data_IF_167897805240
#
_entry.id   IF_167897805240
#
_cell.length_a   1.000
_cell.length_b   1.000
_cell.length_c   1.000
_cell.angle_alpha   90.00
_cell.angle_beta   90.00
_cell.angle_gamma   90.00
#
_symmetry.space_group_name_H-M   'P 1'
#
loop_
_entity.id
_entity.type
_entity.pdbx_description
1 polymer ?
#
# COMPACT_ATOMS: atom_id res chain seq x y z
N UNK A 1 -18.20 5.12 -8.75
CA UNK A 1 -17.60 3.68 -8.92
C UNK A 1 -17.46 2.77 -8.13
N UNK A 2 -17.74 1.32 -8.62
CA UNK A 2 -18.42 0.08 -7.17
C UNK A 2 -16.81 -0.53 -7.00
N UNK A 3 -16.47 -0.72 -5.97
CA UNK A 3 -14.98 -1.82 -5.61
C UNK A 3 -15.85 -3.26 -5.72
N UNK A 4 -15.56 -3.67 -6.89
CA UNK A 4 -15.55 -5.77 -6.18
C UNK A 4 -14.94 -6.36 -5.54
N UNK A 5 -13.59 -5.89 -5.45
CA UNK A 5 -12.84 -6.29 -4.75
C UNK A 5 -12.54 -6.87 -3.00
N UNK A 6 -12.73 -7.96 -2.67
CA UNK A 6 -12.79 -8.29 -0.93
C UNK A 6 -11.53 -7.41 -0.18
N UNK A 7 -12.09 -6.88 0.87
CA UNK A 7 -10.93 -6.21 1.37
C UNK A 7 -10.35 -7.03 2.84
N UNK A 8 -9.56 -7.37 2.87
CA UNK A 8 -8.68 -8.44 3.72
C UNK A 8 -8.35 -7.57 5.21
N UNK A 9 -8.11 -7.34 6.41
CA UNK A 9 -7.45 -6.96 7.45
C UNK A 9 -6.43 -8.03 7.56
N UNK A 10 -5.17 -7.65 7.41
CA UNK A 10 -3.84 -8.35 7.53
C UNK A 10 -3.40 -8.35 9.15
N UNK A 11 -3.70 -9.68 9.51
CA UNK A 11 -3.39 -10.40 10.75
C UNK A 11 -1.70 -11.25 11.07
N UNK A 12 -1.00 -10.55 11.77
CA UNK A 12 0.66 -11.36 11.80
C UNK A 12 1.22 -10.43 10.51
N UNK A 13 1.97 -10.83 10.00
CA UNK A 13 2.76 -10.27 8.50
C UNK A 13 1.88 -10.35 7.23
N UNK A 14 2.06 -9.11 7.03
CA UNK A 14 0.70 -8.58 5.53
C UNK A 14 1.87 -9.74 4.33
N UNK A 15 3.45 -9.32 4.33
CA UNK A 15 3.96 -9.76 3.50
C UNK A 15 3.79 -11.35 2.74
N UNK A 16 2.93 -12.03 4.07
CA UNK A 16 2.66 -13.39 3.50
C UNK A 16 1.23 -13.45 3.46
N UNK A 17 0.40 -12.41 3.08
CA UNK A 17 -0.68 -12.16 2.06
C UNK A 17 -0.87 -12.45 0.91
N UNK A 18 -1.64 -13.72 0.59
CA UNK A 18 -1.89 -14.26 -0.96
C UNK A 18 -3.02 -13.24 -1.65
N UNK A 19 -2.91 -12.13 -1.21
CA UNK A 19 -4.27 -11.24 -2.04
C UNK A 19 -3.71 -10.80 -3.16
N UNK A 20 -4.51 -10.22 -3.80
CA UNK A 20 -4.08 -9.81 -5.34
C UNK A 20 -2.99 -8.47 -4.84
N UNK A 21 -3.62 -7.50 -4.05
CA UNK A 21 -2.67 -6.35 -3.84
C UNK A 21 -2.63 -6.43 -2.02
N UNK A 22 -0.90 -5.62 -1.74
CA UNK A 22 -0.95 -5.72 0.26
C UNK A 22 -0.67 -3.98 0.05
N UNK A 23 -1.20 -3.15 0.99
CA UNK A 23 -0.96 -2.26 0.43
C UNK A 23 0.01 -1.66 2.03
N UNK A 24 0.98 -0.74 1.68
CA UNK A 24 1.92 -0.05 2.07
C UNK A 24 1.64 1.31 2.67
N UNK A 25 2.17 1.29 4.16
CA UNK A 25 1.81 2.48 4.31
C UNK A 25 3.27 3.46 3.92
N UNK A 26 3.41 4.53 3.33
CA UNK A 26 4.45 4.55 2.37
C UNK A 26 4.29 6.19 2.82
N UNK A 27 5.64 6.71 2.86
CA UNK A 27 6.00 8.01 2.35
C UNK A 27 5.58 8.64 1.15
N UNK A 28 5.52 9.97 1.01
CA UNK A 28 5.58 10.45 -0.56
C UNK A 28 6.56 10.07 -1.66
N UNK A 29 7.81 9.89 -1.05
CA UNK A 29 9.15 9.98 -1.96
C UNK A 29 8.80 8.36 -2.51
N UNK A 30 7.91 7.13 -1.59
CA UNK A 30 8.07 6.37 -1.91
C UNK A 30 9.33 5.01 -1.39
N UNK A 31 10.02 5.38 -0.43
CA UNK A 31 11.40 5.00 -0.07
C UNK A 31 10.96 3.90 0.97
N UNK A 32 11.14 2.50 0.88
CA UNK A 32 10.64 1.78 1.59
C UNK A 32 11.93 1.47 2.68
N UNK A 33 11.57 2.33 3.68
CA UNK A 33 12.63 2.37 4.98
C UNK A 33 12.40 0.85 6.15
N UNK A 34 12.27 1.30 7.11
CA UNK A 34 11.91 0.07 8.17
C UNK A 34 10.63 -0.63 8.46
N UNK A 35 10.06 -1.15 9.23
CA UNK A 35 9.25 -2.08 9.74
C UNK A 35 8.48 -2.64 8.42
N UNK A 36 7.28 -2.40 8.09
CA UNK A 36 6.54 -3.13 7.23
C UNK A 36 6.81 -3.16 5.89
N UNK A 37 7.53 -1.75 5.81
CA UNK A 37 7.93 -1.61 4.19
C UNK A 37 9.40 -2.08 4.27
N UNK A 38 9.67 -2.27 4.98
CA UNK A 38 11.31 -3.02 5.35
C UNK A 38 11.51 -4.64 4.86
N UNK A 39 9.98 -5.09 5.39
CA UNK A 39 9.54 -6.33 4.88
C UNK A 39 9.38 -6.63 3.76
N UNK A 40 9.10 -5.65 3.52
CA UNK A 40 8.50 -6.06 1.90
C UNK A 40 9.45 -5.46 0.84
N UNK A 41 10.48 -4.74 1.38
CA UNK A 41 11.49 -4.80 0.46
C UNK A 41 12.13 -6.05 0.27
N UNK A 42 12.82 -6.46 1.50
CA UNK A 42 13.71 -7.87 1.99
C UNK A 42 13.21 -8.74 1.29
N UNK A 43 11.63 -8.95 1.42
CA UNK A 43 11.19 -9.92 0.60
C UNK A 43 10.64 -9.75 -0.74
N UNK A 44 10.61 -9.16 -1.30
CA UNK A 44 9.61 -8.87 -2.32
C UNK A 44 10.90 -8.82 -3.00
N UNK A 45 11.97 -8.38 -2.34
CA UNK A 45 13.09 -8.13 -3.66
C UNK A 45 13.60 -6.55 -3.85
N UNK A 46 14.63 -6.47 -4.56
CA UNK A 46 15.17 -5.31 -5.19
C UNK A 46 14.34 -4.34 -6.64
N UNK A 47 13.10 -5.17 -6.99
CA UNK A 47 12.11 -5.33 -8.25
C UNK A 47 11.43 -3.81 -7.13
N UNK A 48 10.98 -3.94 -6.34
CA UNK A 48 9.75 -3.48 -5.87
C UNK A 48 10.34 -1.74 -5.55
N UNK A 49 11.31 -1.75 -5.18
CA UNK A 49 12.17 -0.69 -4.78
C UNK A 49 12.67 0.52 -5.71
N UNK A 50 12.68 -0.20 -6.92
CA UNK A 50 13.30 0.25 -8.45
C UNK A 50 12.26 0.42 -9.02
N UNK A 51 10.54 0.19 -9.19
CA UNK A 51 9.92 0.17 -9.93
C UNK A 51 9.18 1.76 -8.90
N UNK A 52 9.63 2.05 -7.45
CA UNK A 52 9.08 3.20 -6.80
C UNK A 52 10.15 4.29 -7.11
N UNK A 53 10.98 3.86 -7.35
CA UNK A 53 12.00 5.09 -7.74
C UNK A 53 11.49 5.48 -9.17
N UNK A 54 11.10 4.68 -10.25
CA UNK A 54 10.97 5.03 -11.45
C UNK A 54 9.76 6.15 -11.38
N UNK A 55 8.98 5.49 -10.60
CA UNK A 55 7.63 6.63 -9.93
C UNK A 55 7.88 8.25 -9.94
N UNK A 56 9.01 8.06 -8.86
CA UNK A 56 9.08 9.17 -8.06
C UNK A 56 8.51 9.22 -6.64
N UNK A 57 8.49 10.68 -6.20
CA UNK A 57 7.68 11.12 -5.21
C UNK A 57 6.21 11.42 -5.90
N UNK A 58 5.14 11.35 -5.24
CA UNK A 58 3.58 11.70 -5.40
C UNK A 58 3.14 12.22 -3.55
N UNK A 59 2.28 13.06 -4.62
CA UNK A 59 1.49 13.56 -2.94
C UNK A 59 0.71 12.89 -2.09
N UNK A 60 1.59 13.62 -0.87
CA UNK A 60 0.73 13.26 0.71
C UNK A 60 -0.79 12.83 0.30
N UNK A 61 -1.30 11.88 0.54
CA UNK A 61 -2.89 11.91 0.58
C UNK A 61 -3.32 10.95 -0.93
N UNK A 62 -2.15 10.75 -1.87
CA UNK A 62 -2.01 9.40 -2.96
C UNK A 62 -1.93 8.38 -2.91
N UNK A 63 -1.84 7.61 -3.71
CA UNK A 63 -0.88 6.25 -3.89
C UNK A 63 -0.67 5.90 -4.98
N UNK A 64 0.45 4.96 -4.94
CA UNK A 64 0.73 4.58 -6.49
C UNK A 64 0.61 2.59 -6.39
N UNK A 65 1.25 2.57 -7.42
CA UNK A 65 1.06 0.46 -7.76
C UNK A 65 2.21 0.01 -8.40
N UNK A 66 2.71 -1.36 -7.60
CA UNK A 66 3.95 -1.37 -8.35
C UNK A 66 4.12 -3.00 -8.34
N UNK A 67 4.72 -4.20 -8.82
CA UNK A 67 4.59 -5.09 -8.87
C UNK A 67 4.76 -5.90 -7.33
N UNK A 68 4.16 -6.44 -6.90
CA UNK A 68 4.43 -7.32 -5.75
C UNK A 68 6.49 -8.56 -5.84
N UNK A 69 6.59 -8.17 -6.88
CA UNK A 69 8.13 -8.59 -6.92
C UNK A 69 8.47 -10.05 -6.72
N UNK A 70 9.16 -10.51 -5.60
CA UNK A 70 8.96 -12.02 -5.01
C UNK A 70 8.14 -12.47 -3.71
N UNK A 71 6.98 -11.30 -3.34
CA UNK A 71 5.78 -11.37 -2.43
C UNK A 71 4.97 -12.69 -3.43
N UNK A 72 3.75 -12.89 -2.54
CA UNK A 72 2.90 -13.94 -2.73
C UNK A 72 1.84 -12.88 -3.36
N UNK A 73 1.24 -11.70 -2.95
CA UNK A 73 1.05 -10.81 -3.81
C UNK A 73 1.31 -10.64 -4.80
N UNK A 74 0.51 -10.41 -6.21
CA UNK A 74 0.71 -9.67 -7.09
C UNK A 74 1.30 -8.45 -7.41
N UNK A 75 0.68 -7.60 -6.55
CA UNK A 75 0.93 -5.90 -6.20
C UNK A 75 0.89 -5.81 -4.91
N UNK A 76 2.03 -4.21 -4.84
CA UNK A 76 1.64 -3.72 -3.21
C UNK A 76 1.44 -2.33 -4.22
N UNK A 77 0.35 -1.79 -3.22
CA UNK A 77 -0.19 -0.34 -3.46
C UNK A 77 0.47 0.76 -2.28
N UNK A 78 1.23 1.49 -2.41
CA UNK A 78 1.61 2.40 -1.54
C UNK A 78 0.85 3.48 -1.58
N UNK A 79 0.09 3.44 -0.22
CA UNK A 79 -0.24 4.68 0.22
C UNK A 79 0.57 6.09 1.16
N UNK A 80 0.67 7.01 0.21
CA UNK A 80 1.15 7.52 0.57
C UNK A 80 0.76 8.75 1.94
N UNK A 81 1.00 8.28 2.84
CA UNK A 81 0.08 9.09 3.99
C UNK A 81 0.91 10.13 4.88
N UNK A 82 2.54 10.17 4.49
CA UNK A 82 3.41 11.14 5.40
C UNK A 82 4.09 11.51 4.44
N UNK A 83 4.55 12.39 5.01
CA UNK A 83 6.03 13.01 3.89
C UNK A 83 7.21 12.07 4.81
N UNK A 84 8.26 11.70 4.12
CA UNK A 84 9.43 11.35 3.79
C UNK A 84 10.10 11.78 5.79
N UNK A 85 9.80 10.86 6.92
CA UNK A 85 10.70 11.59 8.07
C UNK A 85 9.57 11.78 8.95
N UNK A 86 8.28 12.19 7.86
CA UNK A 86 6.92 13.37 9.10
C UNK A 86 6.26 12.16 9.53
N UNK A 87 4.75 12.46 10.01
CA UNK A 87 4.06 11.90 10.77
C UNK A 87 2.46 11.96 9.52
N UNK A 88 2.05 10.33 9.92
CA UNK A 88 0.51 10.26 9.10
C UNK A 88 -0.28 11.13 10.07
N UNK A 89 -0.65 11.25 9.47
CA UNK A 89 -2.58 12.36 10.04
C UNK A 89 -3.16 11.74 9.22
N UNK A 90 -4.91 11.43 9.95
CA UNK A 90 -5.77 10.76 9.62
C UNK A 90 -6.90 11.36 7.85
N UNK A 91 -6.31 12.44 8.07
CA UNK A 91 -7.11 12.72 6.57
C UNK A 91 -6.12 12.22 5.79
N UNK A 92 -4.50 12.45 5.15
CA UNK A 92 -3.74 11.63 4.75
C UNK A 92 -4.20 10.26 4.80
N UNK A 93 -4.17 9.22 5.77
CA UNK A 93 -4.42 8.25 5.64
C UNK A 93 -5.72 7.62 4.79
N UNK A 94 -6.93 8.19 5.31
CA UNK A 94 -7.83 8.31 4.58
C UNK A 94 -8.23 8.48 2.91
N UNK A 95 -7.33 9.37 2.81
CA UNK A 95 -7.50 10.43 1.52
C UNK A 95 -6.33 9.24 0.39
N UNK A 96 -5.25 8.80 1.11
CA UNK A 96 -4.30 7.70 0.45
C UNK A 96 -4.99 6.49 0.30
N UNK A 97 -5.85 6.32 1.54
CA UNK A 97 -6.53 4.50 1.64
C UNK A 97 -7.66 4.65 0.61
N UNK A 98 -8.37 5.94 0.30
CA UNK A 98 -9.37 5.96 -1.08
C UNK A 98 -8.89 5.47 -2.31
N UNK A 99 -7.59 6.12 -2.58
CA UNK A 99 -6.63 5.89 -3.80
C UNK A 99 -6.19 4.54 -3.94
N UNK A 100 -5.42 4.02 -2.83
CA UNK A 100 -6.12 2.42 -3.02
C UNK A 100 -7.04 1.60 -3.57
N UNK A 101 -8.06 2.13 -3.18
CA UNK A 101 -9.55 1.28 -3.16
C UNK A 101 -10.05 1.54 -4.51
N UNK A 102 -9.68 3.24 -5.61
CA UNK A 102 -9.80 3.41 -6.76
C UNK A 102 -9.02 2.51 -6.97
N UNK A 103 -7.19 2.38 -6.95
CA UNK A 103 -6.27 1.88 -8.26
C UNK A 103 -6.83 0.46 -8.35
N UNK A 104 -7.69 -0.40 -6.77
CA UNK A 104 -7.72 -1.67 -6.86
C UNK A 104 -9.21 -2.19 -8.02
N UNK A 105 -9.76 -1.03 -7.90
CA UNK A 105 -11.00 -1.04 -8.84
C UNK A 105 -10.92 -0.96 -10.11
N UNK A 106 -9.66 -0.10 -10.64
CA UNK A 106 -9.25 0.04 -12.14
C UNK A 106 -8.38 -1.30 -12.51
N UNK A 107 -8.05 -1.74 -11.45
CA UNK A 107 -7.20 -2.43 -11.87
C UNK A 107 -8.43 -4.04 -11.71
N UNK A 108 -9.11 -4.24 -11.45
CA UNK A 108 -9.53 -5.30 -11.15
C UNK A 108 -9.45 -6.50 -10.49
N UNK A 109 -8.65 -5.78 -9.40
CA UNK A 109 -8.05 -6.63 -7.74
C UNK A 109 -9.43 -7.47 -7.29
N UNK A 110 -9.27 -8.66 -7.44
CA UNK A 110 -9.85 -9.40 -6.29
C UNK A 110 -10.30 -9.42 -5.01
N UNK A 111 -8.93 -8.51 -4.46
CA UNK A 111 -8.98 -8.83 -3.00
C UNK A 111 -7.66 -7.92 -2.59
N UNK A 112 -7.23 -7.13 -1.79
CA UNK A 112 -6.76 -6.15 -1.11
C UNK A 112 -6.53 -6.08 0.45
N UNK A 113 -5.24 -6.52 0.58
CA UNK A 113 -5.24 -6.76 2.44
C UNK A 113 -4.62 -5.28 2.80
N UNK A 114 -4.93 -5.12 3.77
CA UNK A 114 -4.39 -3.29 4.65
C UNK A 114 -3.94 -3.61 5.99
N UNK A 115 -2.85 -3.04 6.39
CA UNK A 115 -2.46 -3.25 7.46
C UNK A 115 -3.12 -2.46 8.60
N UNK A 116 -3.18 -2.88 9.82
CA UNK A 116 -4.46 -3.17 11.22
C UNK A 116 -4.58 -1.43 11.01
N UNK A 117 -3.63 -0.80 11.49
CA UNK A 117 -4.18 1.16 11.17
C UNK A 117 -4.73 1.45 10.21
N UNK A 118 -4.57 1.34 8.97
CA UNK A 118 -5.14 1.52 7.29
C UNK A 118 -6.55 1.20 7.18
N UNK A 119 -7.20 -0.25 7.87
CA UNK A 119 -8.04 -0.96 7.96
C UNK A 119 -8.89 0.11 9.06
N UNK A 120 -8.60 0.17 9.79
CA UNK A 120 -9.16 0.98 10.83
C UNK A 120 -9.61 2.17 10.53
N UNK A 121 -8.75 2.93 9.82
CA UNK A 121 -9.38 3.77 9.28
C UNK A 121 -10.37 4.08 8.38
N UNK A 122 -9.99 3.07 7.53
CA UNK A 122 -10.99 2.67 6.34
C UNK A 122 -12.32 2.79 6.93
N UNK A 123 -12.29 1.97 8.13
CA UNK A 123 -14.06 1.64 8.66
C UNK A 123 -14.19 2.83 9.98
N UNK A 124 -13.81 3.43 9.87
CA UNK A 124 -14.09 4.72 10.41
C UNK A 124 -14.72 5.75 9.54
N UNK A 125 -14.95 5.88 8.50
CA UNK A 125 -15.59 7.13 7.57
C UNK A 125 -16.47 6.53 7.22
#
# INVERSE_FOLDING_TARGET
MKLAARIVLAQGDLTESDADAIVNAANNDLRLGGGVAGAIRRKGGPAIQAECDAIGSIPVGFAAITSGGNLKARFVIHAASMQLGGRTTAAALRSSTAHCLRIAAEKNLQSIAFPALAASEACST
#
